data_IF_543683058118
#
_entry.id   IF_543683058118
#
_cell.length_a   1.000
_cell.length_b   1.000
_cell.length_c   1.000
_cell.angle_alpha   90.00
_cell.angle_beta   90.00
_cell.angle_gamma   90.00
#
_symmetry.space_group_name_H-M   'P 1'
#
loop_
_entity.id
_entity.type
_entity.pdbx_description
1 polymer ?
#
# COMPACT_ATOMS: atom_id res chain seq x y z
N UNK A 1 -14.88 -12.30 17.12
CA UNK A 1 -14.33 -12.94 15.20
C UNK A 1 -14.87 -12.44 14.58
N UNK A 2 -15.96 -11.86 14.47
CA UNK A 2 -16.22 -10.53 13.31
C UNK A 2 -16.15 -9.60 12.68
N UNK A 3 -15.46 -9.05 13.74
CA UNK A 3 -15.09 -7.37 13.99
C UNK A 3 -13.96 -7.39 13.18
N UNK A 4 -12.92 -8.57 13.46
CA UNK A 4 -11.30 -8.73 12.72
C UNK A 4 -11.68 -9.11 11.40
N UNK A 5 -12.51 -10.14 11.16
CA UNK A 5 -12.74 -9.86 9.79
C UNK A 5 -13.11 -9.12 8.83
N UNK A 6 -14.20 -7.98 9.36
CA UNK A 6 -14.72 -6.69 8.81
C UNK A 6 -13.35 -5.57 8.52
N UNK A 7 -12.65 -5.91 9.56
CA UNK A 7 -11.24 -4.84 9.86
C UNK A 7 -10.85 -5.10 8.79
N UNK A 8 -10.12 -6.57 8.73
CA UNK A 8 -9.03 -6.97 7.87
C UNK A 8 -9.57 -6.69 6.30
N UNK A 9 -10.81 -7.14 6.08
CA UNK A 9 -11.38 -6.77 4.38
C UNK A 9 -11.52 -5.02 4.22
N UNK A 10 -11.38 -4.56 5.31
CA UNK A 10 -11.36 -2.85 4.90
C UNK A 10 -10.37 -2.58 4.88
N UNK A 11 -9.23 -2.92 5.47
CA UNK A 11 -7.57 -2.91 5.25
C UNK A 11 -7.11 -3.55 4.00
N UNK A 12 -7.25 -4.40 3.51
CA UNK A 12 -7.07 -5.00 2.42
C UNK A 12 -7.78 -4.21 0.93
N UNK A 13 -8.86 -3.74 1.02
CA UNK A 13 -9.65 -3.13 0.67
C UNK A 13 -9.02 -1.71 -0.03
N UNK A 14 -8.14 -0.93 1.59
CA UNK A 14 -7.31 0.31 1.22
C UNK A 14 -6.14 -0.07 0.56
N UNK A 15 -5.19 -1.04 0.66
CA UNK A 15 -3.94 -0.99 -0.07
C UNK A 15 -4.48 -1.89 -1.10
N UNK A 16 -5.13 -2.13 -1.67
CA UNK A 16 -5.36 -2.98 -2.60
C UNK A 16 -5.98 -1.53 -3.55
N UNK A 17 -6.45 -0.08 -3.30
CA UNK A 17 -6.57 1.09 -3.64
C UNK A 17 -4.86 1.56 -3.97
N UNK A 18 -4.05 1.38 -2.91
CA UNK A 18 -2.68 1.77 -2.76
C UNK A 18 -2.10 0.94 -4.71
N UNK A 19 -2.30 0.38 -4.75
CA UNK A 19 -1.99 -1.11 -5.90
C UNK A 19 -2.42 -0.22 -7.29
N UNK A 20 -3.43 0.51 -7.06
CA UNK A 20 -4.19 0.89 -8.51
C UNK A 20 -3.51 2.13 -9.03
N UNK A 21 -2.30 1.83 -10.24
CA UNK A 21 -1.51 3.48 -10.87
C UNK A 21 -2.23 4.90 -10.75
N UNK A 22 -4.01 4.44 -11.25
CA UNK A 22 -4.59 6.16 -11.06
C UNK A 22 -4.37 6.76 -9.31
N UNK A 23 -4.84 6.04 -8.78
CA UNK A 23 -4.49 6.58 -7.19
C UNK A 23 -3.52 7.01 -6.79
N UNK A 24 -2.16 5.93 -7.33
CA UNK A 24 -0.89 6.44 -7.09
C UNK A 24 -0.55 7.78 -7.43
N UNK A 25 -1.14 7.70 -8.66
CA UNK A 25 -0.71 9.31 -9.83
C UNK A 25 -1.60 10.61 -9.02
N UNK A 26 -2.80 10.35 -8.24
CA UNK A 26 -3.75 10.80 -7.63
C UNK A 26 -3.25 11.64 -6.40
N UNK A 27 -2.78 12.83 -6.54
CA UNK A 27 -2.04 13.30 -5.02
C UNK A 27 -3.65 13.57 -3.74
N UNK A 28 -4.77 13.89 -4.56
CA UNK A 28 -5.74 14.10 -3.43
C UNK A 28 -6.39 13.02 -2.78
N UNK A 29 -6.40 11.78 -3.93
CA UNK A 29 -6.62 10.58 -3.73
C UNK A 29 -5.82 9.83 -2.63
N UNK A 30 -4.47 9.90 -2.55
CA UNK A 30 -3.22 9.56 -1.89
C UNK A 30 -3.77 10.36 -0.21
N UNK A 31 -3.85 11.55 -0.27
CA UNK A 31 -4.15 12.13 0.85
C UNK A 31 -5.41 11.94 1.62
N UNK A 32 -6.38 11.34 1.26
CA UNK A 32 -7.23 10.84 1.67
C UNK A 32 -7.20 9.28 2.33
N UNK A 33 -6.10 8.72 1.37
CA UNK A 33 -5.40 7.04 1.71
C UNK A 33 -4.47 7.03 3.30
N UNK A 34 -3.72 8.22 3.36
CA UNK A 34 -2.65 8.34 4.05
C UNK A 34 -2.13 9.80 4.75
N UNK A 35 -1.57 9.28 5.77
CA UNK A 35 -1.58 10.57 6.78
C UNK A 35 -0.37 11.23 6.04
N UNK A 36 -0.83 12.81 6.57
CA UNK A 36 -0.06 13.95 5.93
C UNK A 36 1.65 14.04 6.32
N UNK A 37 1.96 12.92 6.78
CA UNK A 37 3.41 12.78 7.13
C UNK A 37 3.37 10.73 7.17
N UNK A 38 2.94 10.38 6.48
CA UNK A 38 3.28 9.39 5.94
C UNK A 38 4.35 8.94 4.56
N UNK A 39 5.28 8.11 5.08
CA UNK A 39 6.68 7.84 4.34
C UNK A 39 7.17 6.23 3.98
N UNK A 40 6.92 6.53 3.02
CA UNK A 40 7.63 4.58 2.29
C UNK A 40 8.97 4.45 1.85
N UNK A 41 9.75 3.58 2.56
CA UNK A 41 11.20 3.14 1.63
C UNK A 41 10.48 2.13 0.37
N UNK A 42 10.69 2.66 -0.67
CA UNK A 42 10.72 2.23 -1.91
C UNK A 42 11.90 0.94 -1.95
N UNK A 43 12.18 0.19 -2.88
CA UNK A 43 12.77 -1.15 -3.07
C UNK A 43 14.16 -0.36 -3.60
N UNK A 44 13.94 0.59 -4.28
CA UNK A 44 15.45 1.48 -4.77
C UNK A 44 15.94 2.11 -3.67
N UNK A 45 15.54 1.98 -2.56
CA UNK A 45 16.32 3.26 -0.92
C UNK A 45 15.20 4.41 -0.91
N UNK A 46 14.44 4.60 -1.73
CA UNK A 46 14.06 6.15 -2.13
C UNK A 46 12.80 6.30 -1.04
N UNK A 47 12.99 7.56 -0.45
CA UNK A 47 11.80 7.48 0.69
C UNK A 47 10.23 7.88 -0.66
N UNK A 48 9.17 7.44 -0.69
CA UNK A 48 8.37 7.84 -0.84
C UNK A 48 7.57 8.72 -0.15
N UNK A 49 6.46 9.40 -0.57
CA UNK A 49 4.89 9.94 0.10
C UNK A 49 5.64 11.06 1.24
N UNK A 50 6.84 11.49 1.20
CA UNK A 50 6.84 12.66 2.42
C UNK A 50 6.79 13.97 1.74
N UNK A 51 7.62 14.17 0.42
CA UNK A 51 7.31 15.20 0.08
C UNK A 51 8.06 15.76 -1.70
N UNK A 52 7.76 14.19 -2.21
CA UNK A 52 8.43 14.38 -3.58
C UNK A 52 6.63 14.14 -4.06
N UNK A 53 6.47 14.83 -6.05
CA UNK A 53 5.52 14.92 -6.71
C UNK A 53 6.10 13.24 -7.10
N UNK A 54 5.11 12.26 -7.38
CA UNK A 54 4.93 11.51 -7.50
C UNK A 54 4.61 11.06 -8.96
N UNK A 55 5.26 11.04 -10.00
CA UNK A 55 5.47 11.48 -11.17
C UNK A 55 5.03 10.06 -11.48
N UNK A 56 4.23 9.93 -12.79
CA UNK A 56 3.56 8.58 -13.76
C UNK A 56 5.21 7.59 -14.84
N UNK A 57 6.41 8.47 -14.53
CA UNK A 57 7.37 8.21 -14.96
C UNK A 57 8.06 7.27 -13.61
N UNK A 58 8.07 7.70 -12.45
CA UNK A 58 8.29 6.99 -11.62
C UNK A 58 7.75 5.76 -11.27
N UNK A 59 6.27 5.54 -11.58
CA UNK A 59 5.05 4.50 -11.13
C UNK A 59 5.28 3.46 -11.84
N UNK A 60 5.41 3.74 -13.05
CA UNK A 60 5.77 2.68 -14.23
C UNK A 60 4.22 1.80 -14.22
N UNK A 61 3.90 1.30 -15.28
CA UNK A 61 2.85 0.49 -15.78
C UNK A 61 2.52 -0.60 -14.63
N UNK A 62 1.75 -0.29 -13.69
CA UNK A 62 1.91 -1.32 -12.62
C UNK A 62 0.89 -2.72 -12.50
N UNK A 63 0.87 -3.72 -12.52
CA UNK A 63 0.21 -5.24 -12.75
C UNK A 63 0.70 -5.66 -11.27
N UNK A 64 0.29 -5.06 -10.15
CA UNK A 64 0.45 -5.67 -8.78
C UNK A 64 -0.40 -6.59 -8.28
N UNK A 65 -0.48 -7.49 -8.00
CA UNK A 65 -1.33 -8.56 -7.42
C UNK A 65 -1.35 -8.84 -5.87
N UNK A 66 -2.06 -8.76 -5.19
CA UNK A 66 -1.93 -9.31 -3.58
C UNK A 66 -2.42 -10.59 -2.94
N UNK A 67 -1.27 -10.90 -2.50
CA UNK A 67 -1.33 -12.12 -1.83
C UNK A 67 -0.40 -12.23 -0.06
N UNK A 68 -1.71 -13.11 0.49
CA UNK A 68 -1.10 -13.78 1.96
C UNK A 68 -1.39 -12.65 2.73
N UNK A 69 -2.45 -11.72 2.75
CA UNK A 69 -3.19 -10.87 3.45
C UNK A 69 -3.17 -11.10 4.85
N UNK A 70 -2.40 -10.52 5.75
CA UNK A 70 -2.87 -11.02 7.41
C UNK A 70 -2.86 -9.58 7.78
N UNK A 71 -3.62 -9.59 8.81
CA UNK A 71 -4.06 -8.72 9.78
C UNK A 71 -3.58 -8.74 11.33
N UNK A 72 -2.61 -8.33 12.23
CA UNK A 72 -1.88 -8.13 13.50
C UNK A 72 -2.35 -6.92 14.53
N UNK A 73 -3.33 -7.09 15.20
CA UNK A 73 -3.93 -6.09 16.13
C UNK A 73 -2.38 -5.50 17.19
N UNK A 74 -2.19 -4.65 17.45
CA UNK A 74 -1.09 -4.24 18.26
C UNK A 74 -1.50 -3.57 19.36
N UNK A 75 -2.72 -3.01 19.05
CA UNK A 75 -3.31 -2.10 20.09
C UNK A 75 -4.88 -1.95 19.98
N UNK A 76 -5.64 -1.26 20.91
CA UNK A 76 -7.35 -0.68 20.17
C UNK A 76 -6.84 0.27 18.84
N UNK A 77 -6.02 0.97 18.56
CA UNK A 77 -5.70 1.45 17.40
C UNK A 77 -4.97 1.60 16.36
N UNK A 78 -4.61 0.73 16.81
CA UNK A 78 -2.79 0.35 16.03
C UNK A 78 -2.87 -1.42 15.56
N UNK A 79 -3.31 -1.40 14.23
CA UNK A 79 -2.84 -2.54 13.03
C UNK A 79 -2.02 -2.51 12.40
N UNK A 80 -0.83 -3.86 12.10
CA UNK A 80 0.02 -3.95 11.49
C UNK A 80 -0.36 -5.27 10.62
N UNK A 81 -0.76 -4.57 9.02
CA UNK A 81 -1.17 -5.73 7.73
C UNK A 81 0.07 -6.11 7.37
N UNK A 82 0.46 -7.26 6.86
CA UNK A 82 1.48 -7.85 6.18
C UNK A 82 0.79 -8.66 5.11
N UNK A 83 1.53 -8.54 4.01
CA UNK A 83 0.88 -9.05 2.82
C UNK A 83 2.29 -9.56 1.56
N UNK A 84 2.11 -9.77 0.78
CA UNK A 84 3.00 -10.10 -0.48
C UNK A 84 2.26 -9.20 -1.64
N UNK A 85 3.46 -8.64 -2.19
CA UNK A 85 2.93 -8.14 -3.68
C UNK A 85 3.43 -8.66 -4.77
N UNK A 86 3.18 -9.63 -5.73
CA UNK A 86 3.68 -9.76 -7.46
C UNK A 86 3.56 -9.23 -8.01
N UNK A 87 4.48 -7.45 -8.56
CA UNK A 87 4.49 -7.11 -9.55
C UNK A 87 4.40 -8.17 -10.44
N UNK A 88 4.07 -7.99 -11.84
CA UNK A 88 3.65 -8.93 -13.30
C UNK A 88 4.89 -8.36 -14.21
N UNK A 89 5.28 -6.82 -14.61
CA UNK A 89 5.93 -6.47 -14.90
C UNK A 89 7.39 -6.78 -14.68
N UNK A 90 7.85 -6.97 -13.96
CA UNK A 90 9.21 -7.07 -13.33
C UNK A 90 9.72 -8.62 -12.95
N UNK A 91 8.35 -8.84 -12.68
CA UNK A 91 8.23 -10.66 -11.90
C UNK A 91 9.23 -10.55 -10.47
N UNK A 92 8.54 -9.74 -9.88
CA UNK A 92 8.94 -9.69 -8.61
C UNK A 92 8.18 -9.77 -7.64
N UNK A 93 8.74 -10.61 -6.74
CA UNK A 93 7.93 -10.50 -4.98
C UNK A 93 8.47 -9.66 -4.62
N UNK A 94 7.68 -8.56 -3.64
CA UNK A 94 7.84 -7.92 -2.39
C UNK A 94 7.03 -8.22 -1.05
N UNK A 95 7.49 -8.10 -0.49
CA UNK A 95 6.85 -8.15 1.21
C UNK A 95 6.68 -7.14 1.66
N UNK A 96 5.80 -6.87 2.41
CA UNK A 96 5.37 -5.61 2.76
C UNK A 96 4.59 -5.27 4.29
N UNK A 97 4.76 -4.50 5.05
CA UNK A 97 4.02 -4.47 6.66
C UNK A 97 3.84 -3.04 7.00
#
# INVERSE_FOLDING_TARGET
MEKKSALEKQLFQLENKLLVPEIRTSKEELTNLLADNFFEFGSSGKVLYKDEEISEATLGIVQMTMSDFEIHLLSEEIVLATYRIYNEVNKQHSLRS
#
